data_IF_798117959799
#
_entry.id   IF_798117959799
#
_cell.length_a   1.000
_cell.length_b   1.000
_cell.length_c   1.000
_cell.angle_alpha   90.00
_cell.angle_beta   90.00
_cell.angle_gamma   90.00
#
_symmetry.space_group_name_H-M   'P 1'
#
loop_
_entity.id
_entity.type
_entity.pdbx_description
1 polymer ?
#
# COMPACT_ATOMS: atom_id res chain seq x y z
N UNK A 1 -8.66 13.37 -29.32
CA UNK A 1 -8.41 12.44 -28.56
C UNK A 1 -8.91 12.46 -27.34
N UNK A 2 -9.79 11.49 -27.08
CA UNK A 2 -10.31 11.47 -25.87
C UNK A 2 -9.36 11.38 -24.44
N UNK A 3 -9.33 12.30 -23.94
CA UNK A 3 -7.93 12.04 -22.73
C UNK A 3 -9.07 11.57 -21.71
N UNK A 4 -8.13 10.33 -22.22
CA UNK A 4 -8.13 8.79 -20.89
C UNK A 4 -7.44 8.58 -19.65
N UNK A 5 -7.33 8.91 -18.32
CA UNK A 5 -6.77 8.10 -17.48
C UNK A 5 -6.59 7.06 -16.83
N UNK A 6 -5.66 6.20 -16.58
CA UNK A 6 -6.11 4.84 -16.21
C UNK A 6 -5.94 5.02 -14.79
N UNK A 7 -7.09 4.27 -14.05
CA UNK A 7 -6.67 3.99 -12.69
C UNK A 7 -5.99 3.97 -12.58
N UNK A 8 -5.51 2.12 -12.72
CA UNK A 8 -4.15 1.67 -12.33
C UNK A 8 -3.07 2.33 -12.90
N UNK A 9 -1.86 2.87 -12.51
CA UNK A 9 -0.75 3.02 -14.02
C UNK A 9 0.25 1.60 -14.15
N UNK A 10 -0.31 0.90 -13.07
CA UNK A 10 -0.15 -0.75 -13.48
C UNK A 10 1.05 -1.20 -11.99
N UNK A 11 0.47 -0.55 -11.46
CA UNK A 11 1.03 -1.37 -9.53
C UNK A 11 0.70 -2.26 -8.90
N UNK A 12 -0.93 -2.63 -9.77
CA UNK A 12 -0.95 -4.07 -9.22
C UNK A 12 -0.84 -5.41 -9.65
N UNK A 13 -0.04 -5.24 -10.92
CA UNK A 13 0.80 -6.37 -11.69
C UNK A 13 1.80 -6.62 -10.44
N UNK A 14 2.45 -5.94 -9.96
CA UNK A 14 3.32 -6.15 -8.85
C UNK A 14 3.21 -6.51 -7.03
N UNK A 15 1.85 -6.21 -7.14
CA UNK A 15 1.85 -6.92 -5.99
C UNK A 15 0.65 -7.62 -5.49
N UNK A 16 1.25 -8.44 -4.76
CA UNK A 16 0.66 -9.83 -4.12
C UNK A 16 -0.31 -9.59 -2.57
N UNK A 17 -1.63 -9.85 -1.65
CA UNK A 17 -1.78 -9.41 -0.94
C UNK A 17 -1.16 -9.74 0.12
N UNK A 18 -0.65 -9.39 1.56
CA UNK A 18 0.47 -9.51 2.48
C UNK A 18 -0.04 -10.33 3.16
N UNK A 19 -1.32 -10.21 3.23
CA UNK A 19 -2.18 -11.52 4.36
C UNK A 19 -2.28 -12.65 3.79
N UNK A 20 -2.09 -13.03 2.09
CA UNK A 20 -1.37 -14.52 1.23
C UNK A 20 -0.47 -14.92 1.37
N UNK A 21 0.77 -13.71 1.59
CA UNK A 21 2.28 -13.78 1.51
C UNK A 21 2.49 -14.68 2.81
N UNK A 22 2.03 -14.02 3.95
CA UNK A 22 2.20 -14.08 5.61
C UNK A 22 1.65 -15.39 5.97
N UNK A 23 0.46 -15.70 5.67
CA UNK A 23 -0.30 -16.97 5.90
C UNK A 23 0.63 -18.17 5.33
N UNK A 24 1.24 -17.75 4.05
CA UNK A 24 1.87 -19.21 3.51
C UNK A 24 3.45 -19.63 4.48
N UNK A 25 3.90 -18.62 4.73
CA UNK A 25 5.17 -18.44 6.19
C UNK A 25 4.32 -18.79 7.48
N UNK A 26 3.71 -18.57 7.70
CA UNK A 26 2.88 -18.86 8.85
C UNK A 26 2.47 -20.30 9.18
N UNK A 27 1.87 -21.12 8.21
CA UNK A 27 1.21 -22.40 7.85
C UNK A 27 2.70 -23.27 7.57
N UNK A 28 3.88 -22.90 6.81
CA UNK A 28 4.87 -23.74 6.87
C UNK A 28 5.86 -23.93 8.27
N UNK A 29 5.95 -22.10 8.89
CA UNK A 29 6.39 -22.36 10.75
C UNK A 29 6.00 -22.63 11.66
N UNK A 30 4.02 -23.61 11.02
CA UNK A 30 3.56 -24.20 12.44
C UNK A 30 3.54 -25.42 12.21
N UNK A 31 4.42 -26.03 11.17
CA UNK A 31 4.69 -27.33 10.71
C UNK A 31 5.45 -28.16 11.40
N UNK A 32 6.53 -27.07 11.51
CA UNK A 32 8.18 -27.20 12.18
C UNK A 32 7.70 -27.78 13.52
N UNK A 33 8.07 -29.04 13.95
CA UNK A 33 7.74 -29.18 15.38
C UNK A 33 8.73 -28.88 16.43
N UNK A 34 10.12 -28.66 15.73
CA UNK A 34 11.06 -28.61 16.96
C UNK A 34 11.35 -26.97 16.66
N UNK A 35 11.61 -26.19 18.11
CA UNK A 35 11.35 -25.22 18.51
C UNK A 35 12.61 -24.05 17.97
N UNK A 36 13.70 -24.95 18.21
CA UNK A 36 14.95 -24.46 17.08
C UNK A 36 15.19 -24.42 16.02
N UNK A 37 14.45 -25.07 15.27
CA UNK A 37 13.96 -24.81 13.68
C UNK A 37 13.24 -23.71 13.25
N UNK A 38 12.44 -23.38 13.95
CA UNK A 38 11.17 -22.53 13.76
C UNK A 38 11.97 -20.67 14.18
N UNK A 39 13.23 -20.67 15.02
CA UNK A 39 13.58 -19.76 15.89
C UNK A 39 14.29 -19.61 14.59
N UNK A 40 15.06 -20.35 13.62
CA UNK A 40 16.41 -20.26 12.70
C UNK A 40 15.16 -19.78 11.59
N UNK A 41 14.14 -20.14 11.44
CA UNK A 41 13.45 -20.28 9.70
C UNK A 41 12.75 -18.87 10.09
N UNK A 42 12.20 -18.52 11.26
CA UNK A 42 11.62 -17.29 11.68
C UNK A 42 12.63 -15.90 11.43
N UNK A 43 13.98 -16.19 12.12
CA UNK A 43 15.00 -15.27 12.36
C UNK A 43 14.93 -15.02 10.53
N UNK A 44 15.50 -15.97 9.45
CA UNK A 44 16.12 -16.04 8.11
C UNK A 44 14.62 -15.21 7.73
N UNK A 45 13.56 -15.43 7.97
CA UNK A 45 12.48 -14.78 7.28
C UNK A 45 11.78 -13.62 7.57
N UNK A 46 12.37 -13.02 9.09
CA UNK A 46 12.12 -11.57 9.53
C UNK A 46 12.11 -10.70 8.51
N UNK A 47 13.67 -9.96 7.94
CA UNK A 47 14.31 -8.97 7.29
C UNK A 47 12.69 -9.17 5.68
N UNK A 48 12.56 -10.38 5.52
CA UNK A 48 11.71 -10.62 4.42
C UNK A 48 10.07 -10.11 4.54
N UNK A 49 9.58 -10.21 5.57
CA UNK A 49 8.41 -9.83 5.86
C UNK A 49 8.37 -8.51 6.21
N UNK A 50 9.43 -7.67 6.89
CA UNK A 50 9.36 -6.68 7.09
C UNK A 50 9.15 -5.77 5.83
N UNK A 51 10.16 -6.31 4.59
CA UNK A 51 10.22 -6.12 3.44
C UNK A 51 9.14 -5.92 2.26
N UNK A 52 8.33 -7.31 2.88
CA UNK A 52 7.04 -7.11 2.48
C UNK A 52 5.85 -6.52 2.95
N UNK A 53 5.87 -5.71 3.96
CA UNK A 53 5.26 -4.82 4.35
C UNK A 53 5.31 -3.50 4.18
N UNK A 54 6.63 -3.09 3.94
CA UNK A 54 6.88 -1.75 3.25
C UNK A 54 7.13 -1.51 1.60
N UNK A 55 6.85 -2.98 0.98
CA UNK A 55 5.94 -2.72 -0.44
C UNK A 55 5.10 -2.56 -0.38
N UNK A 56 3.93 -3.02 0.06
CA UNK A 56 2.52 -2.71 0.54
C UNK A 56 2.21 -1.33 0.92
N UNK A 57 2.98 -0.40 1.83
CA UNK A 57 3.01 0.44 2.45
C UNK A 57 3.30 1.37 1.04
N UNK A 58 4.49 1.12 -0.03
CA UNK A 58 5.26 2.00 -0.73
C UNK A 58 4.04 1.85 -1.88
N UNK A 59 3.12 1.02 -2.29
CA UNK A 59 1.85 1.18 -3.06
C UNK A 59 0.93 1.80 -2.90
N UNK A 60 0.60 1.79 -1.43
CA UNK A 60 -0.76 2.72 -1.03
C UNK A 60 0.07 4.23 -0.77
N UNK A 61 1.15 4.87 -0.40
CA UNK A 61 2.05 5.75 -1.15
C UNK A 61 1.62 6.23 -2.59
N UNK A 62 1.90 5.32 -3.32
CA UNK A 62 1.79 5.01 -5.16
C UNK A 62 0.47 5.60 -5.19
N UNK A 63 -0.63 4.77 -4.82
CA UNK A 63 -1.91 5.35 -4.85
C UNK A 63 -2.24 6.16 -4.99
N UNK A 64 -2.06 7.00 -3.37
CA UNK A 64 -2.33 8.66 -3.20
C UNK A 64 -2.09 9.60 -3.95
N UNK A 65 -0.27 9.53 -3.88
CA UNK A 65 0.40 10.02 -4.70
C UNK A 65 0.14 10.02 -6.69
N UNK A 66 -0.60 8.82 -7.28
CA UNK A 66 -1.34 9.03 -8.32
C UNK A 66 -2.33 9.34 -8.08
N UNK A 67 -3.45 9.34 -7.41
CA UNK A 67 -4.60 10.48 -7.10
C UNK A 67 -3.73 12.14 -7.19
N UNK A 68 -2.79 11.93 -6.70
CA UNK A 68 -3.05 13.73 -7.10
C UNK A 68 -2.33 13.51 -8.07
N UNK A 69 -1.63 12.58 -8.95
CA UNK A 69 -1.34 13.42 -10.37
C UNK A 69 -2.59 13.49 -11.31
N UNK A 70 -3.33 12.12 -10.96
CA UNK A 70 -4.33 12.38 -11.90
C UNK A 70 -5.35 14.01 -11.54
N UNK A 71 -5.52 14.68 -10.79
CA UNK A 71 -6.01 15.58 -10.44
C UNK A 71 -5.95 16.65 -11.01
N UNK A 72 -4.65 16.48 -11.54
CA UNK A 72 -3.72 17.74 -12.81
C UNK A 72 -4.60 17.61 -14.12
N UNK A 73 -4.93 16.34 -14.25
CA UNK A 73 -5.83 16.25 -16.11
C UNK A 73 -7.26 16.82 -15.51
N UNK A 74 -7.60 17.58 -15.06
CA UNK A 74 -8.80 17.84 -15.12
C UNK A 74 -10.02 17.09 -15.10
N UNK A 75 -10.81 17.21 -16.02
CA UNK A 75 -11.97 16.15 -15.80
C UNK A 75 -12.32 15.41 -17.01
N UNK A 76 -10.98 14.63 -16.89
CA UNK A 76 -10.50 13.54 -17.73
C UNK A 76 -11.56 12.22 -17.51
N UNK A 77 -11.78 11.37 -18.19
CA UNK A 77 -12.26 9.74 -17.59
C UNK A 77 -11.23 9.55 -17.25
N UNK A 78 -11.59 8.34 -16.16
CA UNK A 78 -10.75 7.21 -15.33
C UNK A 78 -11.30 5.68 -16.27
N UNK A 79 -10.60 5.04 -16.68
CA UNK A 79 -10.64 3.83 -17.31
C UNK A 79 -10.04 2.86 -16.42
N UNK A 80 -10.62 1.64 -16.64
CA UNK A 80 -10.04 0.07 -15.77
C UNK A 80 -10.18 0.35 -14.45
N UNK A 81 -10.92 1.40 -14.12
CA UNK A 81 -11.87 1.03 -12.69
C UNK A 81 -12.46 -0.13 -12.22
N UNK A 82 -11.84 -1.43 -11.58
CA UNK A 82 -12.88 -2.36 -11.25
C UNK A 82 -13.29 -2.31 -10.31
N UNK A 83 -13.99 -1.24 -9.72
CA UNK A 83 -14.64 -1.31 -8.64
C UNK A 83 -15.80 -0.14 -9.30
N UNK A 84 -15.96 0.67 -10.51
CA UNK A 84 -16.86 1.35 -10.76
C UNK A 84 -18.06 0.50 -11.21
N UNK A 85 -19.75 1.22 -10.04
CA UNK A 85 -20.95 0.86 -10.08
C UNK A 85 -20.87 -0.59 -9.44
N UNK A 86 -20.39 -0.82 -8.39
CA UNK A 86 -20.12 -1.14 -7.25
C UNK A 86 -21.00 -1.18 -5.57
N UNK A 87 -20.89 -2.01 -5.01
CA UNK A 87 -21.64 -1.76 -3.58
C UNK A 87 -20.32 -1.35 -2.89
N UNK A 88 -20.25 -0.14 -2.31
CA UNK A 88 -19.25 0.53 -1.18
C UNK A 88 -19.49 -0.33 0.38
N UNK A 89 -18.51 -1.27 0.51
CA UNK A 89 -18.68 -2.04 1.89
C UNK A 89 -17.21 -1.43 2.32
N UNK A 90 -17.13 -0.38 3.81
CA UNK A 90 -16.04 -0.10 3.99
C UNK A 90 -14.93 -1.00 4.60
N UNK A 91 -15.59 -2.35 5.60
CA UNK A 91 -14.96 -3.60 6.29
C UNK A 91 -13.93 -4.20 5.21
N UNK A 92 -14.93 -5.08 3.64
CA UNK A 92 -13.58 -5.35 3.14
C UNK A 92 -13.01 -4.63 2.43
N UNK A 93 -13.01 -3.05 1.93
CA UNK A 93 -12.39 -2.22 1.31
C UNK A 93 -10.91 -1.95 2.28
N UNK A 94 -11.07 -1.92 3.81
CA UNK A 94 -9.87 -1.67 4.46
C UNK A 94 -9.19 -3.03 4.96
N UNK A 95 -9.73 -4.30 4.94
CA UNK A 95 -9.36 -5.17 5.04
C UNK A 95 -7.84 -5.64 5.20
N UNK A 96 -7.29 -5.40 3.98
CA UNK A 96 -5.88 -5.66 3.97
C UNK A 96 -5.01 -4.63 4.68
N UNK A 97 -5.52 -3.39 5.00
CA UNK A 97 -5.18 -2.21 5.72
C UNK A 97 -4.69 -2.40 7.03
N UNK A 98 -6.22 -2.84 7.22
CA UNK A 98 -6.39 -3.44 8.58
C UNK A 98 -5.53 -4.77 9.16
N UNK A 99 -5.24 -6.02 8.74
CA UNK A 99 -4.28 -6.67 8.23
C UNK A 99 -3.11 -6.46 8.68
N UNK A 100 -2.68 -5.08 7.75
CA UNK A 100 -1.04 -4.79 8.29
C UNK A 100 -0.98 -4.23 9.50
N UNK A 101 -1.91 -3.24 9.98
CA UNK A 101 -2.02 -2.80 11.67
C UNK A 101 -1.82 -3.99 12.32
N UNK A 102 -2.64 -5.34 12.33
CA UNK A 102 -2.35 -6.47 13.16
C UNK A 102 -2.02 -6.87 12.86
N UNK A 103 -0.94 -7.12 11.93
CA UNK A 103 0.30 -7.67 11.71
C UNK A 103 1.74 -7.36 11.94
N UNK A 104 1.74 -6.32 12.15
CA UNK A 104 2.83 -5.28 12.63
C UNK A 104 2.93 -5.78 14.28
N UNK A 105 1.70 -5.39 14.80
CA UNK A 105 1.62 -5.35 16.31
C UNK A 105 2.65 -7.23 16.35
N UNK A 106 1.60 -8.43 16.08
CA UNK A 106 2.04 -10.00 15.41
C UNK A 106 3.31 -9.63 15.65
N UNK A 107 4.13 -9.21 14.24
CA UNK A 107 5.59 -9.27 14.44
C UNK A 107 6.66 -8.59 15.46
N UNK A 108 5.70 -7.85 16.14
CA UNK A 108 6.43 -7.72 17.36
C UNK A 108 6.48 -8.93 18.51
N UNK A 109 5.77 -8.84 18.65
CA UNK A 109 5.31 -10.35 19.68
C UNK A 109 6.05 -11.73 19.57
N UNK A 110 5.43 -11.71 17.61
CA UNK A 110 6.73 -12.86 17.31
C UNK A 110 7.93 -12.81 17.36
N UNK A 111 8.26 -11.80 17.49
CA UNK A 111 10.38 -11.33 17.40
C UNK A 111 10.43 -11.61 18.40
N UNK A 112 9.90 -11.39 19.57
CA UNK A 112 10.15 -11.15 21.06
C UNK A 112 10.49 -12.68 21.62
N UNK A 113 9.19 -13.47 20.71
CA UNK A 113 8.79 -15.15 21.11
C UNK A 113 10.06 -15.73 20.42
N UNK A 114 10.49 -15.55 19.49
CA UNK A 114 11.26 -16.62 18.40
C UNK A 114 12.52 -15.53 18.65
N UNK A 115 13.01 -14.77 19.01
CA UNK A 115 14.25 -14.08 19.07
C UNK A 115 14.82 -13.55 19.92
N UNK A 116 13.67 -13.11 20.82
CA UNK A 116 14.10 -12.62 21.88
C UNK A 116 14.58 -11.02 21.66
N UNK A 117 13.80 -10.35 21.15
CA UNK A 117 14.12 -9.13 21.02
C UNK A 117 12.93 -8.63 20.25
N UNK A 118 11.95 -6.96 20.30
CA UNK A 118 11.31 -6.65 20.06
C UNK A 118 11.84 -6.36 18.29
N UNK A 119 10.37 -6.50 17.58
CA UNK A 119 10.57 -5.63 16.57
C UNK A 119 10.17 -4.57 16.57
N UNK A 120 10.66 -3.16 16.61
CA UNK A 120 10.27 -2.19 16.51
C UNK A 120 10.03 -1.78 14.68
N UNK A 121 8.88 -1.13 14.59
CA UNK A 121 7.71 -0.60 13.03
C UNK A 121 8.07 0.73 13.35
N UNK A 122 8.20 1.09 12.54
CA UNK A 122 7.72 3.11 12.29
C UNK A 122 6.61 3.61 11.92
N UNK A 123 6.80 4.22 13.49
CA UNK A 123 5.64 5.12 13.24
C UNK A 123 4.83 5.80 12.19
N UNK A 124 5.77 6.41 11.87
CA UNK A 124 5.48 7.00 10.10
C UNK A 124 4.81 6.63 9.59
N UNK A 125 4.94 5.12 9.13
CA UNK A 125 4.85 4.23 8.09
C UNK A 125 3.08 3.93 8.79
N UNK A 126 3.01 3.52 10.41
CA UNK A 126 1.54 3.81 10.40
C UNK A 126 0.53 4.88 10.42
N UNK A 127 1.24 6.20 10.44
CA UNK A 127 0.19 7.40 10.23
C UNK A 127 0.17 7.56 8.43
N UNK A 128 0.95 6.67 7.78
CA UNK A 128 0.67 6.74 6.30
C UNK A 128 -0.83 5.89 6.20
N UNK A 129 -0.55 4.50 6.88
CA UNK A 129 -1.71 3.33 6.60
C UNK A 129 -2.74 4.38 7.02
N UNK A 130 -3.00 5.06 8.23
CA UNK A 130 -3.95 5.61 8.23
C UNK A 130 -4.23 6.74 7.73
N UNK A 131 -3.78 7.63 6.74
CA UNK A 131 -3.88 8.33 5.79
C UNK A 131 -4.37 7.99 4.40
N UNK A 132 -4.26 6.73 4.21
CA UNK A 132 -5.00 5.82 3.05
C UNK A 132 -6.04 5.52 3.57
N UNK A 133 -6.15 4.69 4.57
CA UNK A 133 -7.98 4.75 4.92
C UNK A 133 -8.58 5.79 4.89
N UNK A 134 -8.10 7.10 5.26
CA UNK A 134 -8.89 8.01 4.59
C UNK A 134 -9.53 8.23 3.36
N UNK A 135 -8.09 8.12 2.58
CA UNK A 135 -7.84 8.27 1.45
C UNK A 135 -9.15 6.89 0.67
N UNK A 136 -9.30 5.76 1.12
CA UNK A 136 -10.56 5.16 0.85
C UNK A 136 -12.25 5.45 0.68
N UNK A 137 -11.77 6.05 2.53
CA UNK A 137 -13.03 6.25 2.76
C UNK A 137 -13.43 7.59 2.28
N UNK A 138 -12.75 8.39 1.78
CA UNK A 138 -13.11 10.09 0.80
C UNK A 138 -13.54 9.52 -0.26
N UNK A 139 -12.99 8.32 -0.94
CA UNK A 139 -13.62 8.33 -2.16
C UNK A 139 -14.83 7.02 -2.22
N UNK A 140 -14.88 6.32 -1.37
CA UNK A 140 -15.66 5.37 -0.85
C UNK A 140 -15.12 4.07 -2.17
N UNK A 141 -14.05 3.50 -1.92
CA UNK A 141 -13.41 2.54 -2.88
C UNK A 141 -13.44 3.12 -4.29
N UNK A 142 -13.81 4.48 -4.76
CA UNK A 142 -13.65 4.83 -5.74
C UNK A 142 -14.70 4.22 -6.35
N UNK A 143 -15.78 3.79 -5.74
CA UNK A 143 -17.36 2.90 -6.97
C UNK A 143 -18.15 3.76 -7.44
N UNK A 144 -18.17 5.24 -7.40
CA UNK A 144 -18.83 6.37 -7.65
C UNK A 144 -17.80 7.74 -8.81
N UNK A 145 -16.49 6.82 -9.48
CA UNK A 145 -15.31 7.57 -9.80
C UNK A 145 -14.58 7.04 -10.90
N UNK A 146 -15.42 7.81 -12.05
CA UNK A 146 -15.74 7.16 -13.16
C UNK A 146 -14.88 8.89 -14.00
N UNK A 147 -14.83 9.97 -13.45
CA UNK A 147 -14.01 11.03 -13.94
C UNK A 147 -13.05 11.52 -12.85
N UNK A 148 -11.64 12.14 -12.64
CA UNK A 148 -10.46 12.92 -12.40
C UNK A 148 -11.20 13.68 -10.93
N UNK A 149 -12.02 14.34 -11.78
CA UNK A 149 -12.52 15.63 -10.43
C UNK A 149 -13.27 14.83 -9.67
N UNK A 150 -13.88 13.82 -9.33
CA UNK A 150 -14.00 13.46 -8.15
C UNK A 150 -13.36 12.64 -7.20
N UNK A 151 -12.04 12.36 -7.55
CA UNK A 151 -11.15 12.07 -6.76
C UNK A 151 -11.00 13.47 -5.75
N UNK A 152 -10.73 12.71 -4.39
CA UNK A 152 -10.74 13.51 -3.16
C UNK A 152 -9.34 13.03 -2.25
N UNK A 153 -8.37 14.18 -2.95
CA UNK A 153 -7.01 13.87 -2.03
C UNK A 153 -7.20 13.84 -0.56
N UNK A 154 -6.36 13.84 0.19
CA UNK A 154 -6.03 13.85 1.83
C UNK A 154 -4.65 14.23 1.68
N UNK A 155 -4.53 14.69 3.38
CA UNK A 155 -3.34 15.50 3.84
C UNK A 155 -2.41 16.45 2.95
N UNK A 156 -1.16 16.70 2.93
CA UNK A 156 -0.59 17.77 1.65
C UNK A 156 -0.75 17.62 0.89
N UNK A 157 -1.25 16.41 0.02
CA UNK A 157 -1.39 16.38 -1.66
C UNK A 157 -2.53 17.18 -2.24
N UNK A 158 -3.16 17.28 -1.43
CA UNK A 158 -4.24 19.15 -1.72
C UNK A 158 -3.44 20.09 -2.62
N UNK A 159 -2.06 20.48 -1.30
CA UNK A 159 -1.14 21.85 -2.21
C UNK A 159 0.35 20.96 -2.71
N UNK A 160 0.24 20.41 -3.44
CA UNK A 160 1.18 20.50 -4.28
C UNK A 160 1.54 20.88 -5.24
N UNK A 161 2.51 20.96 -5.81
CA UNK A 161 3.18 22.29 -6.87
C UNK A 161 2.83 21.25 -8.43
N UNK A 162 3.12 22.03 -9.24
CA UNK A 162 3.03 21.13 -10.35
C UNK A 162 4.43 20.27 -10.38
N UNK A 163 5.60 20.63 -10.02
CA UNK A 163 6.95 20.69 -10.37
C UNK A 163 7.06 19.25 -9.33
N UNK A 164 6.96 19.16 -8.80
CA UNK A 164 6.47 17.83 -7.56
C UNK A 164 5.33 16.83 -8.22
N UNK A 165 4.01 17.22 -8.55
CA UNK A 165 3.57 15.85 -8.95
C UNK A 165 4.47 15.70 -10.42
N UNK A 166 4.98 16.06 -11.41
CA UNK A 166 5.89 16.23 -11.99
C UNK A 166 7.29 14.42 -12.19
N UNK A 167 7.87 14.93 -11.14
CA UNK A 167 8.56 14.33 -10.38
C UNK A 167 8.51 12.93 -9.79
N UNK A 168 6.96 13.34 -9.08
CA UNK A 168 6.64 11.96 -8.88
C UNK A 168 5.91 11.15 -9.78
N UNK A 169 5.42 11.70 -11.12
CA UNK A 169 4.98 10.89 -12.05
C UNK A 169 5.97 10.02 -12.81
N UNK A 170 7.53 10.87 -12.88
CA UNK A 170 8.52 10.11 -13.45
C UNK A 170 8.54 9.21 -12.46
N UNK A 171 8.98 8.94 -11.12
CA UNK A 171 8.96 8.09 -9.71
C UNK A 171 7.92 6.53 -10.36
N UNK A 172 7.06 7.21 -10.39
CA UNK A 172 5.89 6.26 -10.69
C UNK A 172 6.38 5.32 -12.06
N UNK A 173 6.43 5.73 -12.82
CA UNK A 173 6.98 5.08 -13.96
C UNK A 173 8.11 4.25 -14.23
N UNK A 174 9.21 4.49 -13.28
CA UNK A 174 10.26 3.76 -12.96
C UNK A 174 10.16 2.69 -11.74
N UNK A 175 9.25 2.58 -10.63
CA UNK A 175 8.87 1.68 -10.02
C UNK A 175 7.80 0.97 -10.34
N UNK A 176 6.91 1.08 -11.71
CA UNK A 176 6.25 0.33 -12.64
C UNK A 176 7.13 -0.73 -13.12
N UNK A 177 7.79 -0.10 -13.64
CA UNK A 177 9.17 -0.86 -14.65
C UNK A 177 9.76 -2.11 -13.64
N UNK A 178 10.45 -1.35 -12.95
CA UNK A 178 10.88 -2.17 -11.53
C UNK A 178 10.61 -2.89 -10.63
N UNK A 179 8.97 -2.85 -10.64
CA UNK A 179 8.43 -3.49 -9.24
C UNK A 179 8.74 -3.41 -8.42
N UNK A 180 9.51 -2.66 -7.84
CA UNK A 180 10.12 -2.02 -6.27
C UNK A 180 9.45 -0.82 -5.52
N UNK A 181 7.76 -1.19 -5.15
CA UNK A 181 7.35 -0.42 -5.00
C UNK A 181 7.46 0.42 -3.46
N UNK A 182 8.32 -0.53 -2.83
CA UNK A 182 8.73 0.11 -1.57
C UNK A 182 9.67 1.50 -1.89
N UNK A 183 9.99 1.95 -3.20
CA UNK A 183 10.79 2.80 -3.21
C UNK A 183 10.09 4.61 -3.57
N UNK A 184 8.52 4.29 -3.50
CA UNK A 184 7.57 5.21 -3.49
C UNK A 184 7.76 6.00 -2.03
N UNK A 185 8.01 5.21 -0.70
CA UNK A 185 8.22 5.02 0.78
C UNK A 185 9.32 6.59 0.54
N UNK A 186 10.33 7.29 -0.44
CA UNK A 186 10.92 8.07 -0.42
C UNK A 186 9.86 9.83 -0.39
N UNK A 187 8.77 9.51 -0.53
CA UNK A 187 7.95 10.51 -0.50
C UNK A 187 7.06 10.63 0.39
N UNK A 188 7.55 9.66 1.82
CA UNK A 188 6.47 9.56 2.05
C UNK A 188 5.88 11.29 3.08
N UNK A 189 6.94 11.84 3.21
CA UNK A 189 6.72 13.44 4.24
C UNK A 189 5.90 14.21 3.04
N UNK A 190 5.49 13.99 1.79
CA UNK A 190 4.78 14.98 0.26
C UNK A 190 3.69 14.30 0.51
N UNK A 191 3.09 13.03 1.68
CA UNK A 191 1.60 13.03 1.78
C UNK A 191 1.35 13.34 2.77
#
# INVERSE_FOLDING_TARGET
>A
MTNEALFDPGFTKSLIPLSLDTKYFYDELNMIKNFNIKKSEFRIALPKLAQLTERHIGFYVGCMLWGAYLKTLGSEKIIGNPFLGKEYEEEPALSEINFIFDFVKKLDKDSKYYIGKPYTFDPQKLEILELYKEFIKKNESFVNTDTVDKIVLVGKLETMSKEEILEIKKKIQDVIHTGKLEELLEFCDKI
#
